data_IF_977007213634
#
_entry.id   IF_977007213634
#
_cell.length_a   1.000
_cell.length_b   1.000
_cell.length_c   1.000
_cell.angle_alpha   90.00
_cell.angle_beta   90.00
_cell.angle_gamma   90.00
#
_symmetry.space_group_name_H-M   'P 1'
#
loop_
_entity.id
_entity.type
_entity.pdbx_description
1 polymer ?
#
# COMPACT_ATOMS: atom_id res chain seq x y z
N UNK A 1 -15.29 -6.30 -26.96
CA UNK A 1 -15.59 -5.96 -25.55
C UNK A 1 -15.02 -6.51 -24.72
N UNK A 2 -14.11 -6.21 -24.01
CA UNK A 2 -13.60 -6.49 -22.79
C UNK A 2 -14.45 -6.62 -21.86
N UNK A 3 -14.94 -8.13 -21.35
CA UNK A 3 -15.62 -7.85 -20.23
C UNK A 3 -14.79 -7.85 -19.06
N UNK A 4 -15.70 -6.49 -18.50
CA UNK A 4 -14.77 -5.78 -16.78
C UNK A 4 -15.49 -7.25 -16.37
N UNK A 5 -14.14 -7.75 -15.28
CA UNK A 5 -14.04 -8.20 -14.06
C UNK A 5 -15.41 -7.72 -13.31
N UNK A 6 -16.59 -8.80 -13.00
CA UNK A 6 -18.08 -8.29 -12.24
C UNK A 6 -17.36 -8.23 -11.21
N UNK A 7 -16.74 -6.97 -10.33
CA UNK A 7 -16.94 -6.91 -8.90
C UNK A 7 -14.95 -6.31 -8.68
N UNK A 8 -15.26 -5.59 -7.11
CA UNK A 8 -13.85 -5.61 -6.70
C UNK A 8 -13.06 -6.74 -6.78
N UNK A 9 -12.95 -7.58 -6.35
CA UNK A 9 -12.26 -9.53 -5.84
C UNK A 9 -11.66 -9.88 -7.73
N UNK A 10 -12.52 -9.52 -8.35
CA UNK A 10 -12.53 -10.11 -9.80
C UNK A 10 -11.23 -8.99 -10.31
N UNK A 11 -11.53 -8.16 -10.34
CA UNK A 11 -10.52 -6.57 -10.13
C UNK A 11 -9.45 -6.85 -9.92
N UNK A 12 -8.87 -7.34 -8.51
CA UNK A 12 -7.87 -7.50 -8.14
C UNK A 12 -7.48 -8.63 -8.51
N UNK A 13 -7.76 -10.14 -9.01
CA UNK A 13 -7.92 -11.13 -9.57
C UNK A 13 -6.75 -11.07 -10.86
N UNK A 14 -7.78 -10.25 -11.56
CA UNK A 14 -7.73 -9.81 -12.92
C UNK A 14 -6.46 -8.86 -13.45
N UNK A 15 -6.20 -8.15 -12.31
CA UNK A 15 -4.69 -7.09 -12.13
C UNK A 15 -3.59 -8.23 -11.89
N UNK A 16 -3.65 -8.83 -10.62
CA UNK A 16 -2.68 -10.04 -10.75
C UNK A 16 -2.17 -10.66 -11.81
N UNK A 17 -2.92 -10.82 -12.76
CA UNK A 17 -2.63 -11.73 -14.08
C UNK A 17 -1.99 -10.43 -15.12
N UNK A 18 -2.56 -9.86 -14.91
CA UNK A 18 -2.06 -7.99 -15.85
C UNK A 18 -1.88 -7.14 -15.08
N UNK A 19 -1.05 -6.55 -14.39
CA UNK A 19 -0.61 -5.32 -13.91
C UNK A 19 -0.76 -3.99 -14.33
N UNK A 20 -0.33 -4.25 -15.86
CA UNK A 20 -0.76 -3.16 -16.81
C UNK A 20 -1.58 -2.79 -17.03
N UNK A 21 -2.35 -4.27 -17.36
CA UNK A 21 -3.95 -3.99 -18.13
C UNK A 21 -4.60 -3.32 -17.25
N UNK A 22 -4.53 -4.00 -16.05
CA UNK A 22 -5.60 -3.46 -14.52
C UNK A 22 -5.37 -2.55 -14.74
N UNK A 23 -4.41 -1.06 -14.46
CA UNK A 23 -4.39 0.27 -14.34
C UNK A 23 -5.14 0.61 -15.79
N UNK A 24 -4.41 0.38 -17.01
CA UNK A 24 -5.28 0.31 -17.97
C UNK A 24 -6.53 0.55 -18.15
N UNK A 25 -6.94 -0.57 -17.99
CA UNK A 25 -8.77 -0.33 -17.74
C UNK A 25 -9.57 0.01 -16.33
N UNK A 26 -8.60 0.44 -15.05
CA UNK A 26 -8.87 1.15 -14.19
C UNK A 26 -8.89 2.41 -14.67
N UNK A 27 -8.16 3.15 -15.25
CA UNK A 27 -7.84 4.51 -15.83
C UNK A 27 -8.86 4.89 -16.90
N UNK A 28 -9.06 3.82 -17.62
CA UNK A 28 -10.76 4.16 -18.77
C UNK A 28 -11.75 4.39 -18.41
N UNK A 29 -11.98 3.54 -17.16
CA UNK A 29 -13.09 3.66 -16.25
C UNK A 29 -13.25 5.04 -15.83
N UNK A 30 -12.61 5.87 -15.38
CA UNK A 30 -12.19 6.99 -15.15
C UNK A 30 -12.97 7.30 -13.69
N UNK A 31 -12.00 6.55 -12.60
CA UNK A 31 -13.18 6.56 -11.14
C UNK A 31 -13.16 7.94 -10.75
N UNK A 32 -14.31 8.15 -10.11
CA UNK A 32 -14.52 9.54 -9.09
C UNK A 32 -13.37 9.75 -7.86
N UNK A 33 -13.13 10.54 -7.41
CA UNK A 33 -12.45 11.06 -6.36
C UNK A 33 -13.36 10.48 -4.91
N UNK A 34 -14.46 10.58 -5.14
CA UNK A 34 -15.28 9.86 -4.03
C UNK A 34 -14.97 8.32 -4.12
N UNK A 35 -14.65 7.92 -5.01
CA UNK A 35 -14.52 5.81 -5.12
C UNK A 35 -13.26 5.99 -4.85
N UNK A 36 -12.23 6.88 -5.54
CA UNK A 36 -10.47 6.72 -4.94
C UNK A 36 -10.67 6.70 -3.20
N UNK A 37 -11.44 7.72 -2.54
CA UNK A 37 -11.47 7.86 -1.39
C UNK A 37 -12.29 6.43 -0.59
N UNK A 38 -13.14 5.90 -1.18
CA UNK A 38 -13.64 4.78 -0.69
C UNK A 38 -12.80 3.58 -0.48
N UNK A 39 -12.09 3.64 -1.79
CA UNK A 39 -10.90 2.26 -2.33
C UNK A 39 -9.74 2.56 -0.85
N UNK A 40 -9.85 4.07 -0.37
CA UNK A 40 -8.46 3.85 0.35
C UNK A 40 -8.93 3.74 2.17
N UNK A 41 -10.46 3.91 2.40
CA UNK A 41 -10.88 3.93 3.68
C UNK A 41 -11.09 2.09 4.07
N UNK A 42 -11.76 1.25 2.75
CA UNK A 42 -11.68 -0.18 2.67
C UNK A 42 -10.21 -0.79 2.50
N UNK A 43 -9.43 -0.20 1.99
CA UNK A 43 -7.76 -0.63 2.19
C UNK A 43 -7.20 -0.25 3.65
N UNK A 44 -7.51 0.88 4.20
CA UNK A 44 -7.18 1.49 5.45
C UNK A 44 -7.82 0.29 6.68
N UNK A 45 -9.02 0.52 6.46
CA UNK A 45 -9.82 -1.18 7.49
C UNK A 45 -9.60 -2.45 7.54
N UNK A 46 -9.01 -2.89 6.37
CA UNK A 46 -8.88 -3.79 5.84
C UNK A 46 -7.18 -4.37 6.76
N UNK A 47 -6.21 -3.26 6.08
CA UNK A 47 -5.17 -3.11 6.58
C UNK A 47 -4.94 -3.06 8.45
N UNK A 48 -5.72 -2.12 9.41
CA UNK A 48 -6.24 -2.20 10.73
C UNK A 48 -7.05 -3.80 11.10
N UNK A 49 -7.57 -4.39 10.47
CA UNK A 49 -7.94 -5.94 10.96
C UNK A 49 -6.55 -6.82 10.90
N UNK A 50 -5.97 -6.51 9.39
CA UNK A 50 -4.79 -7.82 9.93
C UNK A 50 -3.60 -7.25 10.60
N UNK A 51 -3.34 -5.91 10.88
CA UNK A 51 -2.25 -5.08 11.90
C UNK A 51 -3.40 -5.49 13.43
N UNK A 52 -4.30 -6.18 13.57
CA UNK A 52 -5.06 -6.52 14.95
C UNK A 52 -3.68 -7.44 15.57
N UNK A 53 -3.44 -8.80 15.18
CA UNK A 53 -2.49 -9.58 16.00
C UNK A 53 -1.55 -8.69 16.78
N UNK A 54 -0.90 -8.01 15.53
CA UNK A 54 0.62 -6.79 16.00
C UNK A 54 0.22 -5.60 16.70
N UNK A 55 -1.15 -4.93 17.20
CA UNK A 55 -1.61 -4.11 18.18
C UNK A 55 -1.64 -4.85 19.65
N UNK A 56 -2.32 -6.03 19.59
CA UNK A 56 -2.82 -6.12 20.70
C UNK A 56 -1.09 -7.33 21.22
N UNK A 57 -0.13 -7.35 20.77
CA UNK A 57 1.00 -8.07 20.82
C UNK A 57 1.58 -6.20 21.63
N UNK A 58 1.80 -5.42 20.61
CA UNK A 58 2.35 -3.82 21.14
C UNK A 58 1.13 -3.26 22.74
N UNK A 59 0.04 -3.59 22.53
CA UNK A 59 -0.39 -3.02 23.44
C UNK A 59 -0.01 -3.49 25.18
N UNK A 60 0.40 -5.16 25.29
CA UNK A 60 0.33 -5.67 26.25
C UNK A 60 1.78 -5.58 26.59
N UNK A 61 2.80 -5.53 25.88
CA UNK A 61 3.87 -4.72 26.23
C UNK A 61 4.19 -3.50 26.82
N UNK A 62 3.05 -2.52 26.42
CA UNK A 62 3.15 -1.01 27.25
C UNK A 62 2.61 -1.59 28.92
N UNK A 63 2.47 -2.95 29.26
CA UNK A 63 1.76 -2.69 30.99
C UNK A 63 1.18 -1.76 31.45
N UNK A 64 0.24 -1.42 30.82
CA UNK A 64 -0.46 0.15 31.17
C UNK A 64 -2.10 -0.60 30.80
N UNK A 65 -3.39 -0.45 32.13
CA UNK A 65 -4.13 -0.76 31.82
C UNK A 65 -5.56 -0.09 31.02
N UNK A 66 -4.71 0.92 30.90
CA UNK A 66 -5.50 1.37 28.78
C UNK A 66 -4.78 1.27 27.89
N UNK A 67 -3.73 0.36 27.59
CA UNK A 67 -3.08 0.73 26.63
C UNK A 67 -3.56 -0.36 25.43
N UNK A 68 -4.81 -1.08 25.59
CA UNK A 68 -5.16 -1.57 24.23
C UNK A 68 -5.86 -1.03 24.13
N UNK A 69 -6.84 -0.20 24.78
CA UNK A 69 -7.90 1.06 24.32
C UNK A 69 -7.03 2.17 23.18
N UNK A 70 -6.08 2.56 23.84
CA UNK A 70 -4.94 3.21 23.24
C UNK A 70 -4.38 2.83 21.74
N UNK A 71 -4.13 1.79 22.20
CA UNK A 71 -3.28 0.88 20.74
C UNK A 71 -4.06 1.17 19.63
N UNK A 72 -5.51 0.35 19.74
CA UNK A 72 -6.49 0.48 18.81
C UNK A 72 -7.18 1.75 18.79
N UNK A 73 -7.84 2.73 19.41
CA UNK A 73 -7.59 3.96 18.93
C UNK A 73 -6.51 4.91 18.23
N UNK A 74 -5.64 4.88 18.37
CA UNK A 74 -4.59 5.23 17.55
C UNK A 74 -4.19 4.55 16.30
N UNK A 75 -4.32 3.51 16.13
CA UNK A 75 -4.61 2.68 14.88
C UNK A 75 -5.68 2.82 13.96
N UNK A 76 -6.86 2.83 14.54
CA UNK A 76 -8.09 3.17 13.89
C UNK A 76 -8.04 4.69 13.01
N UNK A 77 -7.57 5.85 14.12
CA UNK A 77 -7.17 6.78 13.80
C UNK A 77 -6.18 7.05 12.54
N UNK A 78 -5.07 6.49 12.71
CA UNK A 78 -4.15 6.36 11.53
C UNK A 78 -5.23 5.63 10.09
N UNK A 79 -5.70 4.94 10.41
CA UNK A 79 -6.28 4.11 9.56
C UNK A 79 -7.46 4.97 8.23
N UNK A 80 -8.08 6.17 9.02
CA UNK A 80 -9.15 6.50 8.48
C UNK A 80 -8.88 8.45 8.33
N UNK A 81 -7.91 8.43 9.10
CA UNK A 81 -7.39 9.98 8.69
C UNK A 81 -5.98 9.99 7.80
N UNK A 82 -4.90 9.60 8.54
CA UNK A 82 -3.67 9.73 8.19
C UNK A 82 -3.50 8.77 7.20
N UNK A 83 -3.73 7.72 6.78
CA UNK A 83 -3.57 6.44 5.41
C UNK A 83 -4.10 7.40 4.33
N UNK A 84 -5.46 7.87 4.19
CA UNK A 84 -5.95 8.57 3.31
C UNK A 84 -4.87 9.83 2.81
N UNK A 85 -4.34 10.35 3.41
CA UNK A 85 -3.90 12.18 3.74
C UNK A 85 -2.55 11.54 2.64
N UNK A 86 -1.79 10.61 3.61
CA UNK A 86 -0.56 9.68 3.53
C UNK A 86 -0.22 9.36 1.82
N UNK A 87 -2.00 8.42 1.71
CA UNK A 87 -2.25 8.44 -0.05
C UNK A 87 -2.01 9.54 -1.33
N UNK A 88 -2.64 10.65 -0.92
CA UNK A 88 -2.60 11.51 -1.64
C UNK A 88 -1.20 12.23 -1.87
N UNK A 89 -0.42 12.25 -0.58
CA UNK A 89 0.74 12.92 -0.71
C UNK A 89 1.89 12.12 -1.61
N UNK A 90 2.18 11.08 -1.13
CA UNK A 90 2.76 9.86 -2.09
C UNK A 90 2.02 9.96 -3.49
N UNK A 91 0.79 9.96 -3.88
CA UNK A 91 0.77 10.01 -5.45
C UNK A 91 1.11 11.60 -5.57
N UNK A 92 0.98 12.93 -4.96
CA UNK A 92 1.72 13.97 -5.22
C UNK A 92 3.14 13.73 -5.52
N UNK A 93 3.89 12.86 -4.85
CA UNK A 93 5.54 13.27 -4.72
C UNK A 93 5.53 11.78 -5.86
N UNK A 94 4.86 10.89 -5.94
CA UNK A 94 5.35 9.64 -7.32
C UNK A 94 5.07 10.85 -8.55
N UNK A 95 4.76 11.69 -8.98
CA UNK A 95 4.20 12.63 -9.85
C UNK A 95 5.00 13.79 -10.07
N UNK A 96 5.48 14.18 -8.85
CA UNK A 96 6.92 15.05 -8.54
C UNK A 96 7.73 14.62 -9.53
N UNK A 97 8.26 13.14 -8.99
CA UNK A 97 9.76 12.62 -9.32
C UNK A 97 9.57 12.28 -10.89
N UNK A 98 8.31 11.18 -10.75
CA UNK A 98 8.05 10.76 -12.42
C UNK A 98 8.15 11.97 -13.39
N UNK A 99 7.97 13.53 -13.34
CA UNK A 99 7.76 13.83 -14.33
C UNK A 99 9.39 14.92 -14.31
N UNK A 100 10.08 14.84 -13.78
CA UNK A 100 11.71 14.99 -13.65
C UNK A 100 12.16 13.86 -13.95
N UNK A 101 11.83 12.75 -14.52
CA UNK A 101 12.18 11.41 -15.23
C UNK A 101 11.57 11.31 -16.58
N UNK A 102 10.67 12.34 -16.63
CA UNK A 102 10.16 12.21 -18.00
C UNK A 102 8.62 11.43 -18.53
N UNK A 103 8.05 11.53 -17.37
CA UNK A 103 7.02 10.89 -17.35
C UNK A 103 5.76 11.54 -17.57
N UNK A 104 4.84 10.83 -18.09
CA UNK A 104 3.56 12.00 -19.04
C UNK A 104 2.50 11.71 -18.19
N UNK A 105 2.31 11.34 -17.06
CA UNK A 105 0.93 11.23 -16.34
C UNK A 105 0.22 12.60 -15.87
N UNK A 106 -0.43 12.90 -15.19
CA UNK A 106 -1.20 13.48 -14.80
C UNK A 106 -0.86 13.72 -12.88
N UNK A 107 -1.72 14.30 -11.78
CA UNK A 107 -2.02 14.27 -10.91
C UNK A 107 -2.75 13.16 -10.63
N UNK A 108 -4.16 13.50 -11.35
CA UNK A 108 -4.74 12.19 -11.25
C UNK A 108 -4.77 10.71 -11.52
N UNK A 109 -3.92 10.90 -13.07
CA UNK A 109 -3.62 9.53 -13.12
C UNK A 109 -2.37 8.99 -11.78
N UNK A 110 -2.01 9.51 -11.12
CA UNK A 110 -1.16 9.07 -10.02
C UNK A 110 -1.58 8.73 -8.43
N UNK A 111 -2.70 9.31 -8.49
CA UNK A 111 -4.00 9.40 -7.84
C UNK A 111 -4.35 7.70 -8.04
N UNK A 112 -5.08 7.16 -9.17
CA UNK A 112 -5.60 6.53 -9.61
C UNK A 112 -4.86 5.22 -9.52
N UNK A 113 -3.50 5.10 -9.91
CA UNK A 113 -2.26 4.12 -10.13
C UNK A 113 -2.72 3.63 -8.57
N UNK A 114 -1.58 4.42 -7.67
CA UNK A 114 -1.50 4.64 -6.07
C UNK A 114 -2.53 3.47 -5.35
N UNK A 115 -3.80 4.50 -5.59
CA UNK A 115 -4.86 3.70 -4.58
C UNK A 115 -5.59 2.05 -5.33
N UNK A 116 -5.13 2.45 -6.56
CA UNK A 116 -5.51 0.65 -7.38
C UNK A 116 -4.04 0.24 -6.52
N UNK A 117 -3.09 0.12 -6.87
CA UNK A 117 -1.98 -0.40 -6.02
C UNK A 117 -2.66 -0.66 -5.02
N UNK A 118 -2.19 -0.27 -4.17
CA UNK A 118 -3.12 -0.55 -2.85
C UNK A 118 -4.18 -1.15 -2.42
N UNK A 119 -5.46 -1.58 -3.10
CA UNK A 119 -6.19 -2.25 -3.89
C UNK A 119 -5.63 -3.85 -3.92
N UNK A 120 -4.59 -3.44 -4.92
CA UNK A 120 -4.09 -4.68 -5.17
C UNK A 120 -3.42 -5.46 -4.70
N UNK A 121 -2.99 -4.75 -3.50
CA UNK A 121 -1.70 -4.99 -2.63
C UNK A 121 -2.64 -6.12 -1.56
N UNK A 122 -3.92 -5.68 -1.66
CA UNK A 122 -4.34 -6.50 0.03
C UNK A 122 -4.58 -7.85 0.12
N UNK A 123 -4.59 -8.44 -0.87
CA UNK A 123 -4.39 -10.18 -0.77
C UNK A 123 -2.81 -10.18 0.09
N UNK A 124 -1.52 -9.23 -0.02
CA UNK A 124 -0.29 -9.67 0.73
C UNK A 124 -0.47 -9.13 2.14
N UNK A 125 -1.44 -8.09 2.20
CA UNK A 125 -1.66 -7.20 3.62
C UNK A 125 -2.10 -8.36 4.63
N UNK A 126 -3.07 -8.73 3.68
CA UNK A 126 -3.99 -9.99 4.79
C UNK A 126 -2.84 -11.19 4.90
N UNK A 127 -2.25 -11.25 4.03
CA UNK A 127 -1.48 -13.19 4.30
C UNK A 127 -0.61 -12.44 5.30
N UNK A 128 0.31 -11.20 5.22
CA UNK A 128 0.77 -10.80 6.65
C UNK A 128 0.60 -11.02 7.62
N UNK A 129 -0.79 -10.34 7.98
CA UNK A 129 -1.48 -9.86 8.92
C UNK A 129 -2.51 -11.51 9.55
N UNK A 130 -2.08 -13.11 8.88
CA UNK A 130 -2.38 -14.35 9.22
C UNK A 130 -1.11 -14.93 9.39
N UNK A 131 0.41 -14.64 8.91
CA UNK A 131 1.16 -14.79 9.48
C UNK A 131 1.38 -14.00 10.86
N UNK A 132 1.25 -12.74 11.13
CA UNK A 132 1.70 -12.08 12.23
C UNK A 132 0.66 -12.89 13.49
N UNK A 133 -0.59 -13.30 12.85
CA UNK A 133 -1.60 -14.03 14.16
C UNK A 133 -0.83 -15.20 14.59
N UNK A 134 0.11 -16.22 13.70
CA UNK A 134 0.67 -17.06 13.58
C UNK A 134 2.17 -17.20 14.52
N UNK A 135 2.49 -15.88 14.57
CA UNK A 135 4.01 -15.72 15.88
C UNK A 135 4.25 -15.94 16.86
N UNK A 136 3.00 -15.76 17.57
CA UNK A 136 3.03 -16.23 19.08
C UNK A 136 3.06 -17.37 19.68
N UNK A 137 2.50 -18.16 18.67
CA UNK A 137 2.36 -19.49 18.77
C UNK A 137 3.58 -19.83 18.47
N UNK A 138 5.11 -19.57 17.36
CA UNK A 138 6.13 -20.02 17.39
C UNK A 138 7.18 -19.87 18.53
N UNK A 139 8.28 -21.08 18.57
CA UNK A 139 9.71 -19.99 18.90
C UNK A 139 10.00 -18.82 18.80
N UNK A 140 10.76 -17.99 19.64
CA UNK A 140 10.89 -16.16 19.44
C UNK A 140 11.73 -16.43 18.00
N UNK A 141 13.14 -17.22 17.71
CA UNK A 141 13.52 -16.63 16.82
C UNK A 141 13.27 -17.14 15.23
N UNK A 142 12.14 -18.44 15.37
CA UNK A 142 11.45 -18.56 14.02
C UNK A 142 10.06 -17.78 13.73
N UNK A 143 9.37 -17.20 14.68
CA UNK A 143 8.40 -16.34 14.90
C UNK A 143 8.88 -14.67 14.52
N UNK A 144 10.10 -14.20 14.73
CA UNK A 144 10.59 -13.23 14.25
C UNK A 144 11.12 -13.45 13.00
N UNK A 145 11.69 -14.34 13.02
CA UNK A 145 12.28 -14.58 11.04
C UNK A 145 11.09 -14.58 10.43
N UNK A 146 9.60 -15.47 10.85
CA UNK A 146 8.81 -15.57 9.75
C UNK A 146 8.26 -14.55 9.55
N UNK A 147 7.96 -13.84 10.65
CA UNK A 147 7.30 -12.61 10.53
C UNK A 147 8.24 -11.55 9.75
N UNK A 148 9.46 -11.25 9.75
CA UNK A 148 10.11 -10.05 9.20
C UNK A 148 10.36 -10.70 6.96
N UNK A 149 10.49 -11.95 7.01
CA UNK A 149 10.40 -12.60 5.99
C UNK A 149 8.89 -12.34 5.42
N UNK A 150 7.86 -12.64 6.11
CA UNK A 150 6.21 -12.18 5.56
C UNK A 150 5.85 -10.59 5.10
N UNK A 151 6.81 -9.84 6.04
CA UNK A 151 6.72 -8.31 5.90
C UNK A 151 7.51 -7.70 5.27
N UNK A 152 9.10 -8.49 4.59
CA UNK A 152 9.48 -7.96 3.50
C UNK A 152 9.06 -8.33 2.72
N UNK A 153 8.06 -9.63 2.32
CA UNK A 153 7.18 -9.77 0.85
C UNK A 153 6.40 -8.84 0.39
N UNK A 154 5.45 -8.94 1.37
CA UNK A 154 4.35 -7.52 1.38
C UNK A 154 4.85 -6.31 0.67
N UNK A 155 5.85 -5.98 1.75
CA UNK A 155 6.49 -4.63 1.12
C UNK A 155 6.91 -4.80 -0.04
N UNK A 156 7.95 -5.52 -0.40
CA UNK A 156 8.63 -5.73 -2.19
C UNK A 156 7.54 -5.97 -2.85
N UNK A 157 6.34 -7.09 -2.34
CA UNK A 157 5.49 -6.87 -3.34
C UNK A 157 4.50 -6.24 -3.91
N UNK A 158 4.29 -4.94 -2.68
CA UNK A 158 3.48 -3.94 -2.98
C UNK A 158 4.16 -2.81 -3.76
N UNK A 159 5.49 -2.82 -3.48
CA UNK A 159 6.44 -1.53 -4.27
C UNK A 159 6.80 -2.19 -5.46
N UNK A 160 6.85 -3.65 -5.96
CA UNK A 160 6.43 -4.27 -7.67
C UNK A 160 5.31 -3.95 -8.24
N UNK A 161 3.99 -4.12 -7.27
CA UNK A 161 2.81 -4.10 -8.11
C UNK A 161 2.77 -2.36 -8.36
N UNK A 162 2.75 -1.66 -6.98
CA UNK A 162 3.04 -0.16 -7.67
C UNK A 162 3.95 0.41 -8.44
N UNK A 163 4.99 -0.05 -9.00
CA UNK A 163 6.04 -0.13 -9.95
C UNK A 163 6.00 -0.15 -11.50
N UNK A 164 5.27 -1.54 -11.54
CA UNK A 164 4.61 -2.18 -12.70
C UNK A 164 3.14 -0.96 -13.45
N UNK A 165 2.34 -0.47 -12.70
CA UNK A 165 1.32 0.07 -13.10
C UNK A 165 2.00 1.64 -12.98
N UNK A 166 2.61 2.44 -12.03
CA UNK A 166 3.32 3.59 -12.64
C UNK A 166 4.17 3.26 -13.68
N UNK A 167 4.63 2.70 -14.30
CA UNK A 167 5.19 2.28 -15.69
C UNK A 167 4.46 2.65 -16.89
N UNK A 168 3.03 2.45 -16.10
CA UNK A 168 2.38 2.31 -17.69
C UNK A 168 1.49 3.89 -17.57
N UNK A 169 0.85 3.81 -16.43
CA UNK A 169 0.65 5.50 -15.69
C UNK A 169 1.34 6.49 -16.57
N UNK A 170 2.32 6.50 -16.51
CA UNK A 170 3.49 7.29 -16.88
C UNK A 170 4.05 7.24 -18.15
N UNK A 171 3.76 6.27 -18.63
CA UNK A 171 4.24 6.22 -20.18
C UNK A 171 5.53 5.71 -20.15
N UNK A 172 6.26 5.54 -19.59
CA UNK A 172 7.85 5.11 -19.08
C UNK A 172 8.33 4.14 -20.32
N UNK A 173 9.01 4.46 -21.60
CA UNK A 173 9.76 3.39 -22.26
C UNK A 173 10.67 2.40 -21.52
N UNK A 174 11.62 3.34 -20.93
CA UNK A 174 13.07 2.78 -20.35
C UNK A 174 12.33 2.18 -18.48
N UNK A 175 12.43 0.87 -18.62
CA UNK A 175 12.14 0.16 -17.00
C UNK A 175 13.21 1.18 -15.84
N UNK A 176 14.36 1.56 -16.45
CA UNK A 176 15.64 2.10 -15.51
C UNK A 176 15.04 3.81 -15.11
N UNK A 177 14.14 4.01 -15.56
CA UNK A 177 13.28 5.37 -15.20
C UNK A 177 12.38 5.21 -13.76
N UNK A 178 11.52 4.30 -13.87
CA UNK A 178 10.54 3.48 -13.03
C UNK A 178 11.32 3.33 -11.81
N UNK A 179 12.70 2.48 -11.95
CA UNK A 179 13.40 2.36 -10.71
C UNK A 179 13.99 3.16 -9.71
N UNK A 180 14.67 4.26 -11.10
CA UNK A 180 14.90 5.83 -10.58
C UNK A 180 14.01 6.52 -9.96
N UNK A 181 12.31 6.53 -10.40
CA UNK A 181 11.56 7.16 -9.44
C UNK A 181 11.32 6.59 -8.23
N UNK A 182 11.40 4.92 -7.78
CA UNK A 182 11.34 4.86 -6.95
C UNK A 182 11.96 4.86 -6.07
N UNK A 183 13.34 4.66 -6.61
CA UNK A 183 15.04 4.73 -5.70
C UNK A 183 14.74 5.96 -5.04
N UNK A 184 14.11 7.45 -5.59
CA UNK A 184 14.70 8.90 -4.99
C UNK A 184 12.78 8.71 -4.20
N UNK A 185 11.77 8.26 -4.45
CA UNK A 185 10.94 7.69 -3.41
C UNK A 185 11.66 7.38 -2.08
N UNK A 186 11.66 6.33 -2.24
CA UNK A 186 11.68 5.65 -0.96
C UNK A 186 13.30 6.19 -0.07
N UNK A 187 14.19 6.46 -0.91
CA UNK A 187 15.03 7.88 -0.33
C UNK A 187 14.56 9.13 0.53
N UNK A 188 13.49 9.70 -0.20
CA UNK A 188 12.72 10.96 0.33
C UNK A 188 11.98 10.43 1.76
N UNK A 189 11.34 9.33 1.58
CA UNK A 189 10.67 8.74 2.08
C UNK A 189 11.54 8.35 3.95
N UNK A 190 12.84 7.75 3.84
CA UNK A 190 13.21 7.49 4.62
C UNK A 190 14.25 8.71 5.15
N UNK A 191 14.77 9.76 4.84
CA UNK A 191 15.18 11.10 4.84
C UNK A 191 13.91 11.76 5.89
N UNK A 192 12.73 11.74 5.04
CA UNK A 192 11.89 11.68 6.12
C UNK A 192 11.49 11.70 7.80
N UNK A 193 11.21 10.49 7.57
CA UNK A 193 11.01 9.64 8.67
C UNK A 193 12.31 9.89 9.61
N UNK A 194 14.18 10.05 8.78
CA UNK A 194 14.44 10.34 10.29
C UNK A 194 14.90 11.74 10.59
N UNK A 195 14.15 12.49 10.18
CA UNK A 195 13.96 13.92 10.62
C UNK A 195 12.88 14.18 11.35
N UNK A 196 12.04 13.32 11.96
CA UNK A 196 10.64 13.22 12.80
C UNK A 196 11.68 12.73 14.26
N UNK A 197 11.71 13.84 15.22
CA UNK A 197 12.40 13.19 16.30
C UNK A 197 11.26 11.91 16.83
N UNK A 198 12.40 10.88 17.33
CA UNK A 198 11.68 10.50 18.49
C UNK A 198 11.23 10.68 19.75
#
# INVERSE_FOLDING_TARGET
MHDEPNGLVAAIAASWKDLRGGIRRRLAGGPSEAGLLAHAYLAGLLAFVAGLPQAMSDARALDQPDAMAGVLAGRLFAALFLFPLLLYALAALQRLVARAFGGRGTYYTARVTLFWAVIVALPLVLAEGLVSALVPALPPRAGAMLGGIASLAAGLGFLWIWASMTAESESFARRGHVVAVFLVIVVLVLVLVRLIPS
#
